data_IF_986923178338
#
_entry.id   IF_986923178338
#
_cell.length_a   1.000
_cell.length_b   1.000
_cell.length_c   1.000
_cell.angle_alpha   90.00
_cell.angle_beta   90.00
_cell.angle_gamma   90.00
#
_symmetry.space_group_name_H-M   'P 1'
#
loop_
_entity.id
_entity.type
_entity.pdbx_description
1 polymer ?
#
# COMPACT_ATOMS: atom_id res chain seq x y z
N UNK A 1 -18.36 -1.33 9.65
CA UNK A 1 -17.29 -2.02 8.61
C UNK A 1 -16.06 -1.53 8.89
N UNK A 2 -15.03 -2.50 9.31
CA UNK A 2 -13.71 -2.08 9.63
C UNK A 2 -13.18 -2.14 8.29
N UNK A 3 -12.62 -1.20 7.75
CA UNK A 3 -12.08 -0.73 6.45
C UNK A 3 -10.56 -1.41 6.78
N UNK A 4 -10.59 -2.90 5.96
CA UNK A 4 -9.55 -3.75 6.47
C UNK A 4 -8.19 -2.46 5.73
N UNK A 5 -7.30 -2.39 6.02
CA UNK A 5 -5.54 -1.65 5.62
C UNK A 5 -5.99 -0.20 6.37
N UNK A 6 -6.89 0.40 6.56
CA UNK A 6 -7.37 1.64 7.47
C UNK A 6 -5.92 2.02 8.33
N UNK A 7 -5.48 1.24 9.36
CA UNK A 7 -4.05 1.29 9.84
C UNK A 7 -3.61 1.37 9.65
N UNK A 8 -3.06 0.47 8.75
CA UNK A 8 -1.82 0.37 7.74
C UNK A 8 -1.57 2.11 6.80
N UNK A 9 -3.02 2.54 6.31
CA UNK A 9 -2.63 4.12 5.44
C UNK A 9 -2.23 4.66 6.61
N UNK A 10 -2.90 5.01 8.17
CA UNK A 10 -1.98 5.47 9.01
C UNK A 10 -0.81 5.51 9.06
N UNK A 11 -0.21 4.01 9.47
CA UNK A 11 0.72 3.79 9.56
C UNK A 11 2.04 4.40 8.18
N UNK A 12 1.24 4.30 7.18
CA UNK A 12 2.48 4.13 6.14
C UNK A 12 2.40 5.99 6.40
N UNK A 13 1.62 6.77 6.88
CA UNK A 13 1.74 8.55 6.72
C UNK A 13 2.56 8.86 7.92
N UNK A 14 2.25 8.24 8.84
CA UNK A 14 2.91 8.38 10.04
C UNK A 14 4.47 8.40 10.37
N UNK A 15 4.75 6.69 10.11
CA UNK A 15 6.26 6.02 9.82
C UNK A 15 6.46 5.47 8.99
N UNK A 16 6.24 6.02 7.89
CA UNK A 16 6.31 5.20 6.27
C UNK A 16 6.71 3.56 6.07
N UNK A 17 5.92 3.10 6.96
CA UNK A 17 5.65 1.43 6.84
C UNK A 17 4.20 1.13 7.62
N UNK A 18 3.87 -0.04 6.77
CA UNK A 18 2.44 -1.20 6.65
C UNK A 18 2.24 -1.06 7.96
N UNK A 19 2.68 -1.80 8.72
CA UNK A 19 2.45 -2.58 10.15
C UNK A 19 1.85 -3.80 9.74
N UNK A 20 0.84 -4.34 10.52
CA UNK A 20 0.52 -5.99 10.21
C UNK A 20 -0.31 -5.75 9.52
N UNK A 21 -0.32 -7.36 8.71
CA UNK A 21 -1.20 -7.37 8.18
C UNK A 21 -2.57 -7.65 8.64
N UNK A 22 -4.16 -6.99 8.06
CA UNK A 22 -5.33 -7.07 9.11
C UNK A 22 -5.94 -8.56 8.50
N UNK A 23 -5.65 -9.76 8.21
CA UNK A 23 -6.44 -10.54 7.42
C UNK A 23 -5.17 -12.17 8.16
N UNK A 24 -3.87 -11.86 8.51
CA UNK A 24 -3.18 -12.91 9.23
C UNK A 24 -2.10 -12.91 10.16
N UNK A 25 -2.25 -11.52 10.38
CA UNK A 25 -1.19 -10.90 11.60
C UNK A 25 0.59 -11.03 11.55
N UNK A 26 1.08 -10.95 10.07
CA UNK A 26 2.15 -10.97 9.78
C UNK A 26 2.61 -9.11 9.74
N UNK A 27 3.86 -9.22 10.18
CA UNK A 27 4.13 -7.77 9.80
C UNK A 27 5.28 -7.68 8.54
N UNK A 28 5.19 -8.96 7.57
CA UNK A 28 6.21 -8.97 6.41
C UNK A 28 4.99 -8.52 5.27
N UNK A 29 4.75 -7.56 5.67
CA UNK A 29 3.91 -6.41 4.50
C UNK A 29 4.49 -5.41 3.64
N UNK A 30 4.35 -5.06 2.55
CA UNK A 30 5.02 -3.79 1.90
C UNK A 30 3.68 -3.04 0.97
N UNK A 31 4.61 -1.89 0.60
CA UNK A 31 3.76 -0.76 -0.43
C UNK A 31 4.52 -0.55 -1.30
N UNK A 32 3.68 0.22 -2.72
CA UNK A 32 4.54 0.62 -3.58
C UNK A 32 3.36 2.14 -3.72
N UNK A 33 3.86 3.19 -4.03
CA UNK A 33 2.66 4.15 -4.88
C UNK A 33 3.72 4.22 -6.10
N UNK A 34 2.83 4.16 -7.11
CA UNK A 34 2.81 4.16 -8.98
C UNK A 34 2.47 5.53 -8.96
N UNK A 35 4.04 6.58 -9.33
CA UNK A 35 3.09 8.05 -9.96
C UNK A 35 2.80 7.91 -11.58
N UNK A 36 1.72 8.28 -11.95
CA UNK A 36 1.17 8.04 -13.39
C UNK A 36 0.94 9.64 -13.74
N UNK A 37 0.75 10.86 -13.12
CA UNK A 37 1.16 11.96 -13.68
C UNK A 37 2.48 12.81 -13.26
N UNK A 38 3.42 12.70 -13.77
CA UNK A 38 4.43 13.38 -12.85
C UNK A 38 4.04 14.53 -12.45
N UNK A 39 4.12 15.54 -13.02
CA UNK A 39 3.74 17.29 -13.02
C UNK A 39 3.03 17.30 -11.79
N UNK A 40 2.06 16.71 -10.97
CA UNK A 40 1.47 17.41 -10.04
C UNK A 40 1.88 15.90 -8.60
N UNK A 41 2.32 14.34 -9.44
CA UNK A 41 2.69 13.45 -8.38
C UNK A 41 1.33 12.80 -8.71
N UNK A 42 0.35 12.62 -9.46
CA UNK A 42 -0.78 11.81 -9.21
C UNK A 42 -1.05 10.59 -9.78
N UNK A 43 -0.98 9.14 -8.52
CA UNK A 43 -1.11 8.02 -8.89
C UNK A 43 -2.07 7.56 -8.32
N UNK A 44 -2.02 5.74 -7.50
CA UNK A 44 -1.93 4.76 -6.97
C UNK A 44 -1.21 4.55 -5.77
N UNK A 45 -1.69 3.58 -5.00
CA UNK A 45 -1.04 3.02 -4.30
C UNK A 45 -0.83 1.69 -3.95
N UNK A 46 -0.53 0.29 -3.86
CA UNK A 46 -1.04 -0.82 -3.64
C UNK A 46 -0.19 -1.13 -2.28
N UNK A 47 -1.12 -1.83 -1.62
CA UNK A 47 -0.28 -2.27 -0.12
C UNK A 47 -0.65 -3.94 -0.10
N UNK A 48 0.33 -4.21 0.51
CA UNK A 48 -0.03 -5.93 0.29
C UNK A 48 0.62 -7.10 1.67
N UNK A 49 0.40 -7.75 1.66
CA UNK A 49 1.36 -9.04 2.94
C UNK A 49 1.52 -9.85 1.69
N UNK A 50 3.35 -10.00 1.99
CA UNK A 50 4.17 -10.93 1.69
C UNK A 50 3.86 -12.28 1.76
N UNK A 51 3.69 -12.65 2.73
CA UNK A 51 3.14 -14.14 3.49
C UNK A 51 1.22 -14.14 2.63
N UNK A 52 0.23 -13.73 3.05
CA UNK A 52 -0.94 -14.15 2.77
C UNK A 52 -1.10 -13.40 1.51
N UNK A 53 -0.59 -12.76 0.34
CA UNK A 53 -0.59 -12.18 -0.57
C UNK A 53 -1.96 -11.34 -0.74
N UNK A 54 -2.63 -11.38 0.27
CA UNK A 54 -4.01 -10.36 0.24
C UNK A 54 -3.15 -8.92 0.33
N UNK A 55 -3.78 -7.77 -0.57
CA UNK A 55 -3.38 -6.57 -1.61
C UNK A 55 -4.92 -5.72 -1.08
N UNK A 56 -4.61 -4.56 -0.98
CA UNK A 56 -5.67 -3.72 -1.25
C UNK A 56 -4.66 -2.48 -1.88
N UNK A 57 -5.89 -1.33 -2.99
CA UNK A 57 -5.35 -0.99 -4.29
C UNK A 57 -6.33 0.60 -3.52
N UNK A 58 -5.37 1.37 -3.30
CA UNK A 58 -5.95 3.49 -3.41
C UNK A 58 -5.49 3.99 -4.75
N UNK A 59 -6.60 3.66 -5.16
CA UNK A 59 -6.66 4.77 -6.46
C UNK A 59 -6.81 5.87 -6.18
N UNK A 60 -6.06 6.93 -7.08
CA UNK A 60 -6.07 8.29 -7.38
C UNK A 60 -5.60 8.88 -6.09
N UNK A 61 -4.64 9.17 -5.76
CA UNK A 61 -4.07 10.06 -4.68
C UNK A 61 -2.70 11.07 -5.22
N UNK A 62 -3.16 11.80 -4.59
CA UNK A 62 -1.31 12.86 -4.84
C UNK A 62 -0.36 12.14 -3.96
N UNK A 63 0.95 11.59 -4.52
CA UNK A 63 1.79 10.82 -3.46
C UNK A 63 2.60 11.54 -3.22
N UNK A 64 3.06 12.22 -2.26
CA UNK A 64 4.09 12.59 -1.44
C UNK A 64 5.63 12.36 -1.95
N UNK A 65 6.61 13.49 -1.84
CA UNK A 65 7.84 13.11 -2.47
C UNK A 65 8.88 11.87 -1.98
N UNK A 66 8.45 11.54 -0.33
CA UNK A 66 9.32 10.80 0.99
C UNK A 66 8.25 9.46 0.46
N UNK A 67 7.46 9.02 -0.64
CA UNK A 67 6.95 7.64 -0.83
C UNK A 67 7.42 6.60 -1.39
N UNK A 68 7.45 5.80 -1.12
CA UNK A 68 8.24 4.48 -1.79
C UNK A 68 7.52 4.25 -3.15
N UNK A 69 8.16 4.91 -4.27
CA UNK A 69 8.07 4.72 -5.55
C UNK A 69 8.98 4.12 -6.22
N UNK A 70 9.44 3.18 -5.83
CA UNK A 70 10.75 2.16 -6.73
C UNK A 70 10.10 0.63 -5.86
N UNK A 71 10.99 -0.27 -6.60
CA UNK A 71 10.61 -2.09 -6.63
C UNK A 71 9.24 -2.65 -7.19
N UNK A 72 9.56 -3.44 -6.98
CA UNK A 72 8.18 -4.28 -7.79
C UNK A 72 7.22 -4.68 -7.21
N UNK A 73 6.01 -4.93 -7.37
CA UNK A 73 4.52 -5.90 -6.97
C UNK A 73 4.73 -6.92 -7.41
N UNK A 74 4.90 -7.89 -6.10
CA UNK A 74 4.78 -9.03 -6.34
C UNK A 74 3.89 -9.63 -7.45
N UNK A 75 3.81 -10.47 -8.20
CA UNK A 75 2.66 -11.58 -8.83
C UNK A 75 2.14 -12.30 -7.87
N UNK A 76 0.34 -12.20 -8.38
CA UNK A 76 0.04 -13.02 -7.47
C UNK A 76 -1.18 -12.72 -6.13
N UNK A 77 -0.99 -11.07 -6.19
CA UNK A 77 -1.56 -10.69 -5.33
C UNK A 77 -3.06 -10.68 -5.28
N UNK A 78 -4.09 -10.68 -4.33
CA UNK A 78 -5.38 -11.11 -4.01
C UNK A 78 -5.95 -9.51 -3.77
N UNK A 79 -6.48 -8.64 -4.34
CA UNK A 79 -7.12 -7.46 -4.17
C UNK A 79 -8.43 -7.24 -3.24
N UNK A 80 -8.44 -6.98 -2.28
CA UNK A 80 -9.51 -6.55 -1.47
C UNK A 80 -10.23 -5.28 -1.75
N UNK A 81 -11.94 -4.89 -2.02
CA UNK A 81 -12.36 -3.92 -2.00
C UNK A 81 -12.84 -3.76 -0.96
#
# INVERSE_FOLDING_TARGET
MTEKWIDSLKSISDQGSVGACPFCGSTNTDYKCSVVIPENRNGYMDIWCNNCKKAFHVSRMQIPKNMKTEGEIPQGLEYYN
#
